data_IF_737681438434
#
_entry.id   IF_737681438434
#
_cell.length_a   1.000
_cell.length_b   1.000
_cell.length_c   1.000
_cell.angle_alpha   90.00
_cell.angle_beta   90.00
_cell.angle_gamma   90.00
#
_symmetry.space_group_name_H-M   'P 1'
#
loop_
_entity.id
_entity.type
_entity.pdbx_description
1 polymer ?
#
# COMPACT_ATOMS: atom_id res chain seq x y z
N UNK A 1 1.78 0.96 -0.43
CA UNK A 1 0.58 0.35 0.29
C UNK A 1 0.13 -1.03 0.28
N UNK A 2 0.52 -1.58 1.46
CA UNK A 2 0.16 -3.26 2.26
C UNK A 2 -0.84 -3.52 0.95
N UNK A 3 -0.46 -4.88 0.38
CA UNK A 3 -1.37 -5.81 -0.59
C UNK A 3 -2.07 -7.42 0.02
N UNK A 4 -2.64 -7.48 0.04
CA UNK A 4 -3.17 -9.14 0.12
C UNK A 4 -1.76 -9.68 1.32
N UNK A 5 -0.61 -10.00 0.52
CA UNK A 5 0.07 -10.50 1.10
C UNK A 5 1.21 -10.05 1.88
N UNK A 6 0.82 -8.88 1.90
CA UNK A 6 1.50 -7.78 3.65
C UNK A 6 0.78 -7.82 4.59
N UNK A 7 -0.63 -7.70 4.07
CA UNK A 7 -1.30 -7.79 5.32
C UNK A 7 -2.08 -9.18 5.90
N UNK A 8 -1.40 -10.06 5.26
CA UNK A 8 -1.85 -11.37 5.23
C UNK A 8 -0.43 -11.71 6.50
N UNK A 9 0.64 -11.19 6.27
CA UNK A 9 1.96 -11.60 7.11
C UNK A 9 1.92 -10.61 8.47
N UNK A 10 1.26 -9.69 8.55
CA UNK A 10 0.65 -9.17 9.49
C UNK A 10 -0.57 -9.65 10.75
N UNK A 11 -1.27 -10.42 9.93
CA UNK A 11 -2.07 -11.34 10.34
C UNK A 11 -1.58 -12.42 11.61
N UNK A 12 -0.06 -12.97 10.79
CA UNK A 12 -0.02 -14.02 10.88
C UNK A 12 1.18 -13.95 12.72
N UNK A 13 1.66 -12.90 11.97
CA UNK A 13 2.81 -12.18 13.20
C UNK A 13 1.77 -11.81 14.37
N UNK A 14 0.41 -11.42 14.49
CA UNK A 14 -0.08 -10.89 15.19
C UNK A 14 -0.56 -12.19 16.05
N UNK A 15 -1.02 -13.15 15.14
CA UNK A 15 -1.50 -14.15 15.93
C UNK A 15 -0.56 -15.12 16.28
N UNK A 16 0.45 -15.42 15.88
CA UNK A 16 1.47 -15.89 16.88
C UNK A 16 2.03 -15.26 18.24
N UNK A 17 1.70 -14.03 18.21
CA UNK A 17 2.29 -13.50 19.25
C UNK A 17 0.94 -13.63 20.23
N UNK A 18 -0.17 -13.22 20.16
CA UNK A 18 -1.46 -13.37 20.63
C UNK A 18 -2.08 -14.52 21.05
N UNK A 19 -2.23 -15.65 19.94
CA UNK A 19 -2.67 -16.76 20.09
C UNK A 19 -1.72 -18.06 20.27
N UNK A 20 -0.39 -18.22 21.02
CA UNK A 20 0.42 -19.16 20.44
C UNK A 20 -0.96 -20.62 20.48
N UNK A 21 -0.10 -21.59 20.24
CA UNK A 21 -0.86 -22.79 20.13
C UNK A 21 -0.81 -23.53 21.20
N UNK A 22 -1.50 -24.09 21.56
CA UNK A 22 -1.72 -24.67 22.93
C UNK A 22 -1.82 -23.71 24.39
N UNK A 23 -2.47 -22.52 23.94
CA UNK A 23 -2.10 -21.45 25.08
C UNK A 23 -3.35 -21.05 25.65
N UNK A 24 -4.85 -21.51 25.05
CA UNK A 24 -6.12 -21.40 25.34
C UNK A 24 -6.63 -20.21 24.71
N UNK A 25 -7.68 -19.10 25.55
CA UNK A 25 -8.35 -17.80 24.84
C UNK A 25 -7.08 -16.68 24.73
N UNK A 26 -6.84 -16.32 24.08
CA UNK A 26 -6.03 -15.11 23.74
C UNK A 26 -5.89 -14.27 25.12
N UNK A 27 -5.36 -12.83 25.33
CA UNK A 27 -5.48 -11.61 26.23
C UNK A 27 -6.56 -11.23 25.95
N UNK A 28 -7.00 -10.65 27.23
CA UNK A 28 -8.00 -9.82 27.98
C UNK A 28 -7.77 -8.19 27.07
N UNK A 29 -8.45 -7.42 26.70
CA UNK A 29 -8.16 -6.04 26.73
C UNK A 29 -8.47 -4.97 28.01
N UNK A 30 -7.90 -4.90 28.35
CA UNK A 30 -7.57 -3.78 30.07
C UNK A 30 -8.32 -2.77 29.44
N UNK A 31 -7.90 -2.03 28.58
CA UNK A 31 -8.02 -0.75 27.85
C UNK A 31 -7.75 -0.29 26.53
N UNK A 32 -8.05 1.23 26.10
CA UNK A 32 -7.28 1.55 24.71
C UNK A 32 -6.72 2.71 24.54
N UNK A 33 -5.85 3.16 23.77
CA UNK A 33 -5.94 4.87 23.62
C UNK A 33 -5.90 5.38 22.12
N UNK A 34 -6.52 6.57 22.07
CA UNK A 34 -6.46 7.14 20.69
C UNK A 34 -5.64 8.43 20.98
N UNK A 35 -4.88 8.22 20.27
CA UNK A 35 -4.12 9.61 20.12
C UNK A 35 -4.75 10.24 18.48
N UNK A 36 -5.04 10.11 17.76
CA UNK A 36 -5.63 10.64 16.43
C UNK A 36 -7.33 9.94 15.94
N UNK A 37 -8.26 10.65 16.67
CA UNK A 37 -9.45 10.46 16.62
C UNK A 37 -9.71 9.51 14.95
N UNK A 38 -9.29 10.38 13.88
CA UNK A 38 -9.75 9.92 12.35
C UNK A 38 -9.13 8.46 12.29
N UNK A 39 -8.34 8.24 13.15
CA UNK A 39 -7.99 6.72 12.97
C UNK A 39 -9.20 5.88 13.17
N UNK A 40 -10.01 5.87 13.97
CA UNK A 40 -11.31 5.37 14.27
C UNK A 40 -12.47 5.38 12.99
N UNK A 41 -13.33 4.46 12.53
CA UNK A 41 -14.23 4.12 11.59
C UNK A 41 -15.59 5.29 11.90
N UNK A 42 -15.72 5.50 13.41
CA UNK A 42 -16.87 6.03 13.53
C UNK A 42 -16.88 7.36 14.29
N UNK A 43 -15.13 7.84 14.41
CA UNK A 43 -14.29 8.97 15.29
C UNK A 43 -14.73 9.27 16.96
N UNK A 44 -15.60 8.20 17.27
CA UNK A 44 -15.48 8.09 18.39
C UNK A 44 -15.14 7.16 19.59
N UNK A 45 -13.81 8.22 20.34
CA UNK A 45 -12.78 7.26 21.00
C UNK A 45 -13.71 6.93 22.38
N UNK A 46 -14.37 7.55 23.00
CA UNK A 46 -15.21 6.36 24.36
C UNK A 46 -16.10 5.18 23.94
N UNK A 47 -17.08 5.63 22.89
CA UNK A 47 -17.60 4.08 22.50
C UNK A 47 -16.57 3.36 21.97
N UNK A 48 -15.52 3.21 21.68
CA UNK A 48 -14.73 2.57 20.88
C UNK A 48 -13.67 1.59 22.24
N UNK A 49 -13.35 2.68 23.18
CA UNK A 49 -12.32 2.48 24.25
C UNK A 49 -13.52 1.01 25.16
N UNK A 50 -14.71 1.72 25.56
CA UNK A 50 -15.99 1.29 26.21
C UNK A 50 -16.28 -0.24 25.38
N UNK A 51 -16.41 -0.33 24.05
CA UNK A 51 -16.21 -1.09 23.35
C UNK A 51 -15.57 -2.32 23.11
N UNK A 52 -14.29 -1.88 23.35
CA UNK A 52 -13.17 -3.02 23.70
C UNK A 52 -13.05 -3.74 25.00
N UNK A 53 -12.89 -2.70 25.74
CA UNK A 53 -12.74 -3.10 27.00
C UNK A 53 -13.53 -4.53 28.00
N UNK A 54 -12.67 -5.01 28.45
CA UNK A 54 -12.60 -6.17 29.05
C UNK A 54 -13.24 -7.39 28.26
N UNK A 55 -12.99 -7.57 26.79
CA UNK A 55 -12.97 -8.16 25.74
C UNK A 55 -12.15 -8.91 25.76
N UNK A 56 -11.84 -10.13 25.19
CA UNK A 56 -10.86 -10.90 24.95
C UNK A 56 -10.62 -11.69 23.33
N UNK A 57 -9.56 -11.54 23.08
CA UNK A 57 -8.99 -11.69 21.52
C UNK A 57 -9.43 -13.57 21.65
N UNK A 58 -10.52 -13.86 20.42
CA UNK A 58 -10.59 -15.19 19.89
C UNK A 58 -9.98 -15.22 18.56
N UNK A 59 -9.91 -14.44 17.67
CA UNK A 59 -8.90 -14.49 16.92
C UNK A 59 -8.22 -13.70 16.14
N UNK A 60 -7.14 -14.20 15.31
CA UNK A 60 -6.99 -13.00 14.03
C UNK A 60 -6.84 -13.53 12.65
N UNK A 61 -7.40 -13.16 12.08
CA UNK A 61 -7.25 -13.27 10.24
C UNK A 61 -7.13 -11.90 9.73
N UNK A 62 -7.54 -12.44 8.28
CA UNK A 62 -7.64 -11.27 7.28
C UNK A 62 -8.80 -11.31 6.49
N UNK A 63 -9.86 -10.10 5.67
CA UNK A 63 -10.06 -10.00 4.69
C UNK A 63 -9.65 -8.77 3.55
N UNK A 64 -9.06 -9.23 2.58
CA UNK A 64 -8.86 -8.49 1.77
C UNK A 64 -7.57 -8.08 2.47
N UNK A 65 -7.15 -6.64 2.33
CA UNK A 65 -6.60 -5.57 3.04
C UNK A 65 -6.82 -4.76 4.41
N UNK A 66 -7.74 -6.04 4.89
CA UNK A 66 -7.58 -5.58 6.34
C UNK A 66 -7.45 -6.81 7.78
N UNK A 67 -6.76 -6.52 8.20
CA UNK A 67 -6.63 -7.29 9.82
C UNK A 67 -8.06 -7.33 10.31
N UNK A 68 -8.00 -8.67 10.75
CA UNK A 68 -9.27 -9.35 11.45
C UNK A 68 -8.56 -9.08 13.32
N UNK A 69 -9.40 -8.88 14.18
CA UNK A 69 -9.17 -9.42 15.46
C UNK A 69 -10.50 -9.79 15.74
N UNK A 70 -10.66 -11.08 15.98
CA UNK A 70 -11.63 -11.42 16.69
C UNK A 70 -11.83 -11.11 18.34
N UNK A 71 -12.85 -11.26 18.42
CA UNK A 71 -13.12 -10.43 20.20
C UNK A 71 -14.38 -11.55 21.04
N UNK A 72 -14.50 -11.84 21.70
CA UNK A 72 -15.47 -12.55 22.57
C UNK A 72 -16.87 -11.99 22.29
N UNK A 73 -17.81 -12.85 22.05
CA UNK A 73 -19.41 -12.16 22.09
C UNK A 73 -19.57 -12.13 20.54
N UNK A 74 -18.21 -12.42 19.59
CA UNK A 74 -18.34 -12.57 17.97
C UNK A 74 -18.52 -11.07 17.71
N UNK A 75 -17.75 -9.96 18.53
CA UNK A 75 -17.34 -8.41 17.91
C UNK A 75 -16.29 -8.93 17.12
N UNK A 76 -15.83 -8.05 16.56
CA UNK A 76 -14.46 -8.03 16.09
C UNK A 76 -14.24 -6.27 15.55
N UNK A 77 -12.56 -6.64 15.51
CA UNK A 77 -12.07 -4.93 15.13
C UNK A 77 -11.47 -5.24 13.81
N UNK A 78 -11.67 -4.19 12.43
CA UNK A 78 -11.02 -4.29 10.96
C UNK A 78 -10.03 -3.55 11.37
N UNK A 79 -8.39 -3.49 10.58
CA UNK A 79 -7.41 -2.80 10.57
C UNK A 79 -6.94 -2.34 9.14
N UNK A 80 -7.24 -1.84 8.41
CA UNK A 80 -6.78 -1.28 7.07
C UNK A 80 -5.39 -0.21 6.93
N UNK A 81 -4.58 -1.11 7.08
CA UNK A 81 -3.10 -0.36 7.00
C UNK A 81 -2.79 1.14 6.39
N UNK A 82 -3.61 0.89 5.17
CA UNK A 82 -3.78 2.25 3.64
C UNK A 82 -2.05 1.48 3.63
N UNK A 83 -1.39 3.22 3.44
CA UNK A 83 -0.12 3.33 3.10
C UNK A 83 0.81 2.97 3.82
N UNK A 84 1.67 3.29 5.05
CA UNK A 84 1.77 3.49 5.94
C UNK A 84 1.72 3.09 7.58
N UNK A 85 0.83 2.34 7.49
CA UNK A 85 0.07 1.55 8.61
C UNK A 85 1.16 0.40 8.98
N UNK A 86 1.15 0.14 10.41
CA UNK A 86 1.92 -0.78 11.03
C UNK A 86 1.17 -1.42 12.26
N UNK A 87 0.71 -2.69 12.18
CA UNK A 87 0.25 -3.11 13.63
C UNK A 87 1.01 -4.28 14.36
N UNK A 88 1.42 -3.87 15.57
CA UNK A 88 2.54 -4.42 15.90
C UNK A 88 2.20 -5.09 17.65
N UNK A 89 2.63 -6.00 17.89
CA UNK A 89 2.41 -6.67 20.02
C UNK A 89 3.77 -5.76 20.80
N UNK A 90 3.62 -5.14 21.24
CA UNK A 90 4.98 -4.64 21.82
C UNK A 90 4.84 -4.93 23.60
N UNK A 91 5.85 -4.73 24.72
CA UNK A 91 5.71 -4.89 26.03
C UNK A 91 5.32 -3.62 26.08
N UNK A 92 4.21 -3.05 27.05
CA UNK A 92 3.47 -2.35 27.47
C UNK A 92 4.42 -1.14 28.21
N UNK A 93 6.24 -1.40 28.49
CA UNK A 93 7.34 -0.83 28.80
C UNK A 93 7.84 -0.01 27.92
N UNK A 94 7.71 -0.29 26.35
CA UNK A 94 8.50 0.12 25.03
C UNK A 94 7.77 1.77 25.30
N UNK A 95 8.65 2.51 25.44
CA UNK A 95 8.28 4.13 24.74
C UNK A 95 7.22 4.15 23.73
N UNK A 96 6.38 5.49 23.93
CA UNK A 96 5.16 5.56 23.02
C UNK A 96 6.03 6.06 21.76
N UNK A 97 5.87 5.50 20.35
CA UNK A 97 6.10 6.32 19.47
C UNK A 97 5.56 7.83 18.66
N UNK A 98 5.71 8.95 18.18
CA UNK A 98 5.23 10.31 18.15
C UNK A 98 3.96 9.45 16.81
N UNK A 99 4.08 8.58 16.10
CA UNK A 99 3.17 8.32 14.80
C UNK A 99 2.19 6.95 15.55
N UNK A 100 2.55 6.89 16.61
CA UNK A 100 0.79 6.26 17.31
C UNK A 100 -0.27 6.92 17.07
N UNK A 101 -0.81 6.37 16.50
CA UNK A 101 -2.56 6.46 16.06
C UNK A 101 -3.84 5.74 17.18
N UNK A 102 -3.81 4.71 17.56
CA UNK A 102 -4.39 4.04 18.69
C UNK A 102 -3.68 2.56 19.45
N UNK A 103 -3.29 2.69 20.30
CA UNK A 103 -3.40 1.45 20.90
C UNK A 103 -4.56 0.55 21.71
N UNK A 104 -4.03 -0.73 21.76
CA UNK A 104 -4.99 -1.76 22.60
C UNK A 104 -3.74 -2.20 23.50
N UNK A 105 -4.41 -1.92 25.22
CA UNK A 105 -3.84 -1.86 26.54
C UNK A 105 -4.20 -3.82 26.83
N UNK A 106 -3.31 -4.77 27.04
CA UNK A 106 -3.34 -6.31 27.27
C UNK A 106 -3.75 -6.36 28.67
N UNK A 107 -4.13 -7.36 29.44
CA UNK A 107 -4.13 -7.74 30.33
C UNK A 107 -2.93 -8.49 31.11
N UNK A 108 -1.73 -8.78 29.87
CA UNK A 108 -0.66 -9.70 29.94
C UNK A 108 0.90 -8.66 29.85
N UNK A 109 0.53 -7.81 30.25
CA UNK A 109 1.27 -6.34 30.21
C UNK A 109 1.82 -6.28 28.38
N UNK A 110 1.46 -6.60 27.53
CA UNK A 110 1.36 -5.96 26.20
C UNK A 110 0.51 -5.19 25.86
N UNK A 111 0.84 -4.70 24.60
CA UNK A 111 0.12 -3.99 23.71
C UNK A 111 0.16 -4.15 22.34
N UNK A 112 -0.85 -4.33 21.36
CA UNK A 112 -1.42 -4.07 20.59
C UNK A 112 -1.42 -2.72 20.02
N UNK A 113 -0.44 -2.04 19.20
CA UNK A 113 -0.07 -0.45 19.00
C UNK A 113 0.02 -0.38 16.97
N UNK A 114 -1.07 0.16 16.82
CA UNK A 114 -1.28 1.05 15.58
C UNK A 114 -0.83 2.02 15.12
N UNK A 115 0.54 1.77 14.71
CA UNK A 115 1.43 3.36 14.06
C UNK A 115 1.23 3.66 12.57
N UNK A 116 0.56 5.02 12.41
CA UNK A 116 0.99 5.44 11.07
C UNK A 116 1.44 7.00 10.62
N UNK A 117 2.43 6.69 10.12
CA UNK A 117 3.02 8.52 9.52
C UNK A 117 1.93 9.21 8.90
N UNK A 118 1.28 8.79 8.37
CA UNK A 118 0.18 9.25 7.02
C UNK A 118 -0.96 9.68 7.55
N UNK A 119 -1.35 9.25 8.76
CA UNK A 119 -2.97 8.77 9.54
C UNK A 119 -3.96 8.67 8.54
N UNK A 120 -3.96 7.79 7.42
CA UNK A 120 -4.78 6.90 6.27
C UNK A 120 -5.44 6.02 6.85
N UNK A 121 -4.59 5.37 7.89
CA UNK A 121 -5.07 3.91 8.49
C UNK A 121 -6.31 4.21 8.81
N UNK A 122 -7.39 2.84 9.04
CA UNK A 122 -8.97 3.14 10.01
C UNK A 122 -8.76 1.91 10.86
N UNK A 123 -9.20 1.86 11.26
CA UNK A 123 -9.86 0.92 12.71
C UNK A 123 -11.03 1.27 12.73
N UNK A 124 -11.80 0.14 12.90
CA UNK A 124 -13.27 0.19 12.83
C UNK A 124 -13.83 -1.14 14.11
N UNK A 125 -14.44 -1.23 14.95
CA UNK A 125 -15.03 -2.03 16.07
C UNK A 125 -16.70 -2.09 15.49
N UNK A 126 -16.74 -3.60 15.26
CA UNK A 126 -18.19 -4.12 14.68
C UNK A 126 -18.85 -5.22 15.38
N UNK A 127 -20.44 -5.40 15.59
CA UNK A 127 -21.09 -6.62 16.12
C UNK A 127 -21.19 -7.70 15.33
N UNK A 128 -21.23 -8.85 16.13
CA UNK A 128 -20.72 -10.00 15.15
C UNK A 128 -21.90 -10.07 14.25
N UNK A 129 -23.00 -9.20 14.02
CA UNK A 129 -24.41 -9.57 13.07
C UNK A 129 -23.80 -8.35 11.68
N UNK A 130 -22.77 -7.50 11.95
CA UNK A 130 -22.24 -6.14 10.93
C UNK A 130 -21.36 -7.19 9.66
N UNK A 131 -21.85 -6.84 8.62
CA UNK A 131 -20.41 -6.97 7.26
C UNK A 131 -20.27 -5.86 6.62
N UNK A 132 -19.13 -5.64 7.68
CA UNK A 132 -18.42 -4.03 6.52
C UNK A 132 -17.64 -4.88 5.01
N UNK A 133 -18.02 -5.61 4.58
CA UNK A 133 -17.18 -6.58 3.37
C UNK A 133 -18.34 -7.33 2.75
N UNK A 134 -19.38 -6.40 2.53
CA UNK A 134 -20.53 -7.39 1.41
C UNK A 134 -20.11 -6.58 -0.12
N UNK A 135 -19.67 -5.76 -0.17
CA UNK A 135 -18.89 -5.34 -1.22
C UNK A 135 -17.51 -5.96 -1.74
N UNK A 136 -17.30 -6.60 -1.14
CA UNK A 136 -15.72 -6.97 -1.50
C UNK A 136 -16.20 -8.30 -2.04
N UNK A 137 -15.46 -8.26 -3.18
CA UNK A 137 -15.23 -9.03 -4.30
C UNK A 137 -14.70 -10.96 -3.42
N UNK A 138 -14.50 -11.86 -4.14
CA UNK A 138 -14.05 -13.27 -3.20
C UNK A 138 -12.30 -13.14 -3.26
N UNK A 139 -12.23 -13.60 -1.89
CA UNK A 139 -10.68 -14.03 -1.54
C UNK A 139 -9.45 -14.83 -3.00
N UNK A 140 -8.55 -14.62 -3.61
CA UNK A 140 -7.98 -15.27 -4.50
C UNK A 140 -7.12 -16.23 -4.31
N UNK A 141 -6.88 -16.63 -2.80
CA UNK A 141 -6.43 -18.04 -2.17
C UNK A 141 -7.11 -18.40 -1.29
N UNK A 142 -8.39 -18.47 -1.14
CA UNK A 142 -9.32 -19.07 -0.53
C UNK A 142 -9.97 -20.46 -1.86
N UNK A 143 -10.18 -21.41 -1.44
CA UNK A 143 -10.18 -23.09 -2.13
C UNK A 143 -11.43 -22.78 -3.29
N UNK A 144 -12.39 -21.88 -2.42
CA UNK A 144 -13.85 -21.77 -3.63
C UNK A 144 -12.99 -20.39 -4.56
N UNK A 145 -12.21 -19.70 -4.69
CA UNK A 145 -11.89 -19.15 -5.44
C UNK A 145 -11.64 -19.72 -6.76
N UNK A 146 -12.41 -20.72 -7.50
CA UNK A 146 -12.23 -21.81 -8.72
C UNK A 146 -12.04 -20.60 -10.07
N UNK A 147 -11.31 -21.31 -10.67
CA UNK A 147 -11.38 -20.41 -12.59
C UNK A 147 -12.54 -20.69 -12.77
N UNK A 148 -13.53 -21.36 -12.54
CA UNK A 148 -14.94 -21.14 -12.76
C UNK A 148 -15.67 -20.18 -12.20
N UNK A 149 -15.63 -19.92 -10.90
CA UNK A 149 -15.87 -18.51 -10.45
C UNK A 149 -15.35 -17.35 -11.03
N UNK A 150 -13.98 -17.40 -11.30
CA UNK A 150 -12.85 -16.22 -12.14
C UNK A 150 -13.85 -15.77 -13.32
N UNK A 151 -14.11 -16.93 -14.12
CA UNK A 151 -14.73 -16.84 -15.93
C UNK A 151 -15.99 -16.26 -15.54
N UNK A 152 -17.20 -16.70 -14.53
CA UNK A 152 -18.25 -15.81 -14.14
C UNK A 152 -17.90 -14.43 -13.59
N UNK A 153 -16.83 -14.07 -13.12
CA UNK A 153 -16.67 -12.50 -13.11
C UNK A 153 -16.25 -12.27 -14.19
N UNK A 154 -15.46 -12.68 -14.85
CA UNK A 154 -14.99 -11.53 -16.14
C UNK A 154 -16.27 -11.39 -17.24
N UNK A 155 -17.15 -12.51 -17.08
CA UNK A 155 -18.01 -12.55 -18.51
C UNK A 155 -19.41 -11.10 -18.46
N UNK A 156 -19.10 -10.44 -19.35
CA UNK A 156 -19.31 -9.33 -19.64
C UNK A 156 -18.95 -7.89 -19.27
N UNK A 157 -17.90 -8.36 -18.53
CA UNK A 157 -16.76 -7.31 -17.86
C UNK A 157 -16.12 -6.35 -19.67
N UNK A 158 -16.32 -5.26 -19.91
CA UNK A 158 -15.33 -4.63 -20.82
C UNK A 158 -14.44 -3.44 -20.54
N UNK A 159 -14.39 -3.56 -18.82
CA UNK A 159 -12.95 -2.33 -17.93
C UNK A 159 -11.82 -3.11 -18.34
N UNK A 160 -10.86 -2.56 -18.28
CA UNK A 160 -9.36 -3.19 -19.03
C UNK A 160 -8.87 -3.21 -17.80
N UNK A 161 -8.11 -4.49 -17.70
CA UNK A 161 -7.59 -5.33 -16.91
C UNK A 161 -6.59 -4.63 -15.53
N UNK A 162 -6.21 -3.57 -15.56
CA UNK A 162 -5.57 -3.23 -14.39
C UNK A 162 -6.15 -2.56 -13.73
N UNK A 163 -6.77 -1.73 -14.03
CA UNK A 163 -8.24 -1.09 -13.18
C UNK A 163 -9.49 -2.29 -12.50
N UNK A 164 -9.29 -3.14 -13.51
CA UNK A 164 -10.01 -4.52 -13.45
C UNK A 164 -9.81 -5.66 -12.07
N UNK A 165 -8.41 -5.61 -11.89
CA UNK A 165 -7.38 -6.24 -11.04
C UNK A 165 -7.48 -5.46 -10.28
N UNK A 166 -7.33 -4.48 -9.62
CA UNK A 166 -7.24 -3.61 -8.84
C UNK A 166 -8.39 -2.96 -7.87
N UNK A 167 -9.44 -3.21 -8.52
CA UNK A 167 -11.41 -3.18 -7.86
C UNK A 167 -11.70 -4.31 -6.89
N UNK A 168 -11.72 -3.68 -5.83
CA UNK A 168 -11.54 -4.54 -4.75
C UNK A 168 -13.02 -5.51 -4.17
N UNK A 169 -13.81 -5.08 -5.32
CA UNK A 169 -15.38 -5.85 -5.67
C UNK A 169 -15.15 -6.78 -6.37
N UNK A 170 -14.00 -6.76 -7.54
CA UNK A 170 -14.24 -7.82 -8.56
C UNK A 170 -13.25 -9.03 -7.95
N UNK A 171 -11.62 -8.78 -6.90
CA UNK A 171 -11.21 -9.47 -6.63
C UNK A 171 -10.27 -8.77 -5.26
N UNK A 172 -10.82 -9.31 -4.25
CA UNK A 172 -10.21 -8.60 -2.80
C UNK A 172 -8.94 -8.81 -3.16
N UNK A 173 -7.99 -7.91 -2.23
CA UNK A 173 -6.43 -8.08 -1.94
C UNK A 173 -5.23 -7.67 -2.94
N UNK A 174 -5.85 -7.72 -4.23
CA UNK A 174 -4.79 -7.39 -4.95
C UNK A 174 -4.59 -5.68 -5.34
N UNK A 175 -3.79 -5.25 -5.22
CA UNK A 175 -3.60 -3.88 -5.81
C UNK A 175 -2.53 -3.53 -6.81
N UNK A 176 -1.78 -2.75 -6.09
CA UNK A 176 -0.48 -1.86 -7.94
C UNK A 176 0.60 -2.88 -8.27
N UNK A 177 0.68 -3.63 -7.42
CA UNK A 177 2.38 -4.09 -7.16
C UNK A 177 1.89 -5.35 -8.05
N UNK A 178 0.92 -6.64 -7.11
CA UNK A 178 0.39 -7.80 -7.94
C UNK A 178 -0.23 -7.52 -9.38
N UNK A 179 -0.93 -6.43 -9.27
CA UNK A 179 -1.78 -6.84 -10.63
C UNK A 179 -0.46 -6.85 -12.07
N UNK A 180 0.12 -5.37 -11.68
CA UNK A 180 1.43 -5.22 -13.29
C UNK A 180 2.25 -6.92 -13.20
N UNK A 181 2.30 -7.55 -11.44
CA UNK A 181 3.01 -8.54 -12.11
C UNK A 181 2.32 -9.57 -12.52
N UNK A 182 1.41 -9.70 -12.28
CA UNK A 182 0.49 -10.72 -12.54
C UNK A 182 -0.06 -10.68 -14.31
N UNK A 183 0.23 -9.49 -14.30
CA UNK A 183 -0.82 -9.34 -16.36
C UNK A 183 1.07 -9.23 -17.05
N UNK A 184 2.09 -9.20 -15.97
CA UNK A 184 3.42 -9.60 -17.17
C UNK A 184 3.36 -10.90 -16.95
N UNK A 185 3.65 -11.64 -16.22
CA UNK A 185 3.77 -13.20 -15.79
C UNK A 185 2.98 -13.72 -17.19
N UNK A 186 1.64 -13.29 -17.41
CA UNK A 186 0.27 -13.30 -18.13
C UNK A 186 0.55 -13.14 -19.39
N UNK A 187 1.61 -12.49 -19.67
CA UNK A 187 1.78 -11.35 -20.96
C UNK A 187 0.42 -10.76 -21.45
N UNK A 188 -0.03 -10.17 -20.94
CA UNK A 188 -1.68 -9.22 -21.10
C UNK A 188 -0.95 -7.82 -20.80
N UNK A 189 -1.57 -7.33 -21.59
CA UNK A 189 -1.21 -5.30 -21.60
C UNK A 189 -1.91 -5.25 -20.61
N UNK A 190 -1.53 -4.17 -19.78
CA UNK A 190 -2.53 -3.69 -18.57
C UNK A 190 -4.03 -2.93 -19.03
N UNK A 191 -3.74 -2.39 -20.25
CA UNK A 191 -4.97 -1.78 -21.44
C UNK A 191 -6.12 -2.73 -22.05
N UNK A 192 -5.33 -3.98 -21.93
CA UNK A 192 -6.13 -4.65 -22.54
C UNK A 192 -7.04 -4.85 -22.09
N UNK A 193 -9.04 -4.98 -23.07
CA UNK A 193 -10.51 -5.52 -22.10
C UNK A 193 -10.18 -6.58 -22.32
N UNK A 194 -10.92 -6.89 -20.93
CA UNK A 194 -11.51 -8.07 -20.41
C UNK A 194 -12.11 -9.07 -21.37
N UNK A 195 -13.10 -7.99 -21.94
CA UNK A 195 -13.61 -8.76 -23.09
C UNK A 195 -13.21 -9.37 -23.97
N UNK A 196 -11.82 -8.87 -24.34
CA UNK A 196 -11.03 -9.67 -25.55
C UNK A 196 -10.65 -11.33 -24.76
N UNK A 197 -10.50 -11.22 -23.71
CA UNK A 197 -9.85 -12.59 -23.32
C UNK A 197 -9.82 -13.54 -24.00
N UNK A 198 -9.28 -14.70 -24.03
CA UNK A 198 -9.47 -15.52 -24.54
C UNK A 198 -9.39 -16.55 -24.04
N UNK A 199 -10.17 -18.26 -23.62
CA UNK A 199 -10.01 -18.82 -22.41
C UNK A 199 -8.66 -19.10 -22.51
N UNK A 200 -7.85 -19.20 -22.87
CA UNK A 200 -6.44 -19.30 -22.31
C UNK A 200 -5.93 -18.10 -21.65
N UNK A 201 -6.42 -17.15 -22.02
CA UNK A 201 -5.63 -15.93 -21.38
C UNK A 201 -6.50 -16.10 -20.23
N UNK A 202 -7.60 -16.03 -19.79
CA UNK A 202 -8.44 -16.10 -18.86
C UNK A 202 -7.61 -16.98 -17.38
N UNK A 203 -7.69 -18.30 -17.96
CA UNK A 203 -6.53 -19.56 -17.28
C UNK A 203 -5.22 -19.05 -17.01
N UNK A 204 -4.71 -18.40 -17.95
CA UNK A 204 -3.01 -17.74 -17.28
C UNK A 204 -3.15 -16.52 -16.40
N UNK A 205 -4.14 -15.82 -16.70
CA UNK A 205 -4.22 -14.57 -15.65
C UNK A 205 -4.71 -15.38 -14.52
N UNK A 206 -5.54 -16.08 -14.56
CA UNK A 206 -6.60 -16.99 -13.30
C UNK A 206 -5.06 -17.45 -12.33
N UNK A 207 -4.17 -18.32 -13.15
CA UNK A 207 -3.40 -19.08 -12.31
C UNK A 207 -1.79 -18.18 -11.81
N UNK A 208 -2.23 -17.04 -12.54
CA UNK A 208 -0.27 -16.11 -12.28
C UNK A 208 -1.07 -15.16 -11.08
N UNK A 209 -2.27 -14.97 -10.90
CA UNK A 209 -2.74 -14.12 -9.66
C UNK A 209 -2.87 -14.97 -8.48
N UNK A 210 -3.11 -16.34 -8.55
CA UNK A 210 -2.68 -17.15 -7.45
C UNK A 210 -1.46 -17.57 -7.04
N UNK A 211 -0.43 -18.15 -8.12
CA UNK A 211 0.80 -17.85 -7.78
C UNK A 211 1.58 -16.89 -7.34
N UNK A 212 1.34 -15.94 -7.57
CA UNK A 212 2.04 -14.30 -7.75
C UNK A 212 1.84 -14.37 -6.12
N UNK A 213 0.06 -14.33 -5.57
CA UNK A 213 0.28 -13.59 -4.29
C UNK A 213 0.44 -15.10 -3.57
N UNK A 214 0.39 -16.54 -3.42
CA UNK A 214 0.66 -17.52 -2.58
C UNK A 214 2.53 -17.39 -2.86
N UNK A 215 3.43 -16.82 -3.73
CA UNK A 215 4.74 -16.58 -3.72
C UNK A 215 5.14 -15.55 -2.82
N UNK A 216 4.11 -14.09 -2.83
CA UNK A 216 4.25 -12.98 -2.08
C UNK A 216 3.84 -13.18 -0.46
N UNK A 217 3.19 -14.26 -0.21
CA UNK A 217 2.89 -14.65 1.29
C UNK A 217 3.80 -15.16 1.64
N UNK A 218 4.23 -16.24 1.27
CA UNK A 218 5.33 -16.80 1.88
C UNK A 218 6.37 -16.05 2.09
N UNK A 219 7.14 -15.48 1.12
CA UNK A 219 8.08 -14.45 0.88
C UNK A 219 7.79 -13.15 2.12
N UNK A 220 6.69 -13.40 2.65
CA UNK A 220 6.13 -12.27 3.84
C UNK A 220 5.97 -10.84 3.45
N UNK A 221 5.37 -10.69 1.92
CA UNK A 221 5.28 -9.19 0.93
C UNK A 221 6.47 -8.77 0.97
N UNK A 222 6.08 -7.36 0.50
CA UNK A 222 7.35 -6.75 0.26
C UNK A 222 7.63 -5.75 1.03
N UNK A 223 8.46 -5.09 1.13
CA UNK A 223 9.16 -3.89 1.87
C UNK A 223 9.54 -3.18 0.91
N UNK A 224 8.35 -1.94 0.30
CA UNK A 224 8.73 -1.16 -0.36
C UNK A 224 7.76 0.29 -0.33
N UNK A 225 8.04 1.58 -0.63
CA UNK A 225 8.55 2.49 -0.46
C UNK A 225 8.70 3.11 1.20
N UNK A 226 7.31 3.42 1.94
CA UNK A 226 7.60 3.78 2.89
C UNK A 226 6.29 2.66 4.63
N UNK A 227 6.55 1.67 3.78
CA UNK A 227 6.12 -0.01 4.23
C UNK A 227 7.37 -0.57 4.46
N UNK A 228 7.45 -1.52 6.31
CA UNK A 228 8.25 -1.76 6.36
C UNK A 228 7.16 -3.08 7.47
N UNK A 229 7.35 -4.45 7.41
CA UNK A 229 6.71 -5.23 7.86
C UNK A 229 7.01 -5.09 9.33
N UNK A 230 6.80 -4.93 10.85
CA UNK A 230 7.24 -4.86 12.19
C UNK A 230 8.18 -5.84 12.55
N UNK A 231 7.56 -7.15 12.13
CA UNK A 231 8.72 -8.42 12.36
C UNK A 231 9.74 -8.57 11.35
N UNK A 232 10.59 -7.48 10.51
CA UNK A 232 11.39 -8.23 9.86
C UNK A 232 10.70 -7.75 7.89
N UNK A 233 11.77 -7.39 7.26
CA UNK A 233 11.52 -6.75 6.23
C UNK A 233 10.99 -8.16 4.68
N UNK A 234 9.97 -8.09 4.38
CA UNK A 234 9.54 -9.06 2.92
C UNK A 234 10.96 -9.40 2.18
N UNK A 235 10.73 -10.48 1.29
CA UNK A 235 11.63 -10.49 0.32
C UNK A 235 11.16 -10.75 -1.17
N UNK A 236 9.33 -10.28 -1.04
CA UNK A 236 9.22 -9.96 -2.30
C UNK A 236 9.39 -8.83 -3.22
N UNK A 237 10.14 -7.91 -2.90
CA UNK A 237 10.85 -6.64 -3.79
C UNK A 237 11.85 -7.38 -4.46
N UNK A 238 12.50 -8.46 -4.14
CA UNK A 238 13.83 -9.09 -4.91
C UNK A 238 13.07 -9.94 -6.03
N UNK A 239 12.08 -10.04 -6.26
CA UNK A 239 11.22 -11.21 -7.08
C UNK A 239 10.46 -10.48 -7.95
N UNK A 240 10.17 -8.92 -8.15
CA UNK A 240 9.53 -8.07 -8.77
C UNK A 240 10.15 -8.27 -10.21
N UNK A 241 9.52 -8.19 -10.75
CA UNK A 241 9.83 -8.43 -12.91
C UNK A 241 9.37 -7.03 -13.43
N UNK A 242 8.42 -6.71 -13.01
CA UNK A 242 8.24 -5.20 -14.18
C UNK A 242 7.72 -3.90 -12.64
N UNK A 243 7.29 -4.14 -11.63
CA UNK A 243 6.79 -2.88 -10.95
C UNK A 243 8.19 -2.08 -10.12
N UNK A 244 8.03 -1.18 -10.08
CA UNK A 244 9.05 -0.03 -10.07
C UNK A 244 10.48 -0.19 -10.87
N UNK A 245 10.24 -0.69 -11.92
CA UNK A 245 11.44 -1.27 -13.31
C UNK A 245 11.64 -0.42 -14.32
N UNK A 246 10.88 0.61 -14.50
CA UNK A 246 10.98 1.43 -15.62
C UNK A 246 12.44 1.20 -16.05
N UNK A 247 12.37 1.29 -17.26
CA UNK A 247 13.71 1.52 -17.85
C UNK A 247 14.69 1.21 -17.68
N UNK A 248 14.76 -0.45 -16.60
CA UNK A 248 15.42 -1.45 -16.71
C UNK A 248 14.91 -2.84 -17.57
N UNK A 249 15.68 -4.06 -17.96
CA UNK A 249 15.15 -4.66 -18.63
C UNK A 249 14.75 -5.53 -18.76
N UNK A 250 13.66 -6.20 -19.35
CA UNK A 250 12.29 -6.93 -19.41
C UNK A 250 13.27 -8.21 -18.83
N UNK A 251 12.86 -9.07 -17.75
CA UNK A 251 13.68 -10.51 -17.48
C UNK A 251 13.88 -11.70 -18.41
N UNK A 252 12.64 -11.21 -19.01
CA UNK A 252 12.25 -11.95 -20.56
C UNK A 252 12.93 -12.10 -22.18
N UNK A 253 12.42 -10.33 -22.37
CA UNK A 253 13.13 -10.36 -23.21
C UNK A 253 14.44 -8.86 -23.47
N UNK A 254 14.72 -8.88 -22.76
CA UNK A 254 15.99 -7.74 -22.68
C UNK A 254 15.67 -6.37 -22.78
N UNK A 255 14.26 -6.01 -23.39
CA UNK A 255 14.07 -4.83 -23.53
C UNK A 255 13.60 -3.89 -22.57
N UNK A 256 13.55 -2.29 -22.44
CA UNK A 256 13.13 -1.68 -21.45
C UNK A 256 11.55 -1.72 -21.16
N UNK A 257 11.46 -1.93 -19.39
CA UNK A 257 9.95 -2.14 -18.83
C UNK A 257 9.47 -0.40 -18.71
N UNK A 258 8.38 -0.51 -19.57
CA UNK A 258 7.62 0.83 -19.81
C UNK A 258 6.85 1.25 -18.74
N UNK A 259 6.48 2.72 -18.26
CA UNK A 259 5.45 3.06 -17.64
C UNK A 259 4.32 4.00 -18.08
N UNK A 260 3.00 3.74 -17.95
CA UNK A 260 2.11 4.66 -17.95
C UNK A 260 1.42 4.76 -16.52
N UNK A 261 0.39 6.07 -16.43
CA UNK A 261 -0.16 6.54 -15.74
C UNK A 261 -1.84 5.98 -15.90
N UNK A 262 -2.55 5.10 -15.36
CA UNK A 262 -4.11 4.92 -15.52
C UNK A 262 -4.60 5.33 -14.31
N UNK A 263 -5.70 6.46 -14.50
CA UNK A 263 -5.84 7.29 -13.38
C UNK A 263 -4.82 7.62 -12.58
N UNK A 264 -4.95 7.14 -11.37
CA UNK A 264 -3.37 7.85 -10.42
C UNK A 264 -2.54 6.57 -10.21
N UNK A 265 -2.63 5.81 -10.42
CA UNK A 265 -1.89 4.61 -10.24
C UNK A 265 -0.61 4.50 -11.25
N UNK A 266 0.51 4.36 -11.16
CA UNK A 266 1.74 4.04 -11.91
C UNK A 266 1.60 2.92 -12.51
N UNK A 267 2.06 2.12 -13.62
CA UNK A 267 2.08 0.81 -14.42
C UNK A 267 2.95 0.83 -15.04
N UNK A 268 3.60 -0.43 -14.81
CA UNK A 268 4.62 -1.17 -15.33
C UNK A 268 4.58 -2.30 -16.23
N UNK A 269 4.89 -2.49 -17.04
CA UNK A 269 5.05 -3.46 -18.03
C UNK A 269 5.80 -3.25 -19.44
N UNK A 270 5.98 -5.06 -19.91
CA UNK A 270 7.04 -4.66 -20.95
C UNK A 270 6.11 -4.52 -22.10
N UNK A 271 6.04 -3.45 -23.07
CA UNK A 271 5.57 -3.23 -24.21
C UNK A 271 5.41 -4.18 -25.51
N UNK A 272 6.92 -4.84 -25.44
CA UNK A 272 7.10 -6.29 -26.76
C UNK A 272 6.34 -7.36 -25.66
N UNK A 273 6.25 -7.97 -24.67
CA UNK A 273 5.75 -9.17 -24.07
C UNK A 273 4.30 -9.14 -23.72
N UNK A 274 3.55 -7.81 -23.63
CA UNK A 274 2.73 -7.65 -23.35
C UNK A 274 1.98 -7.06 -24.26
N UNK A 275 1.37 -7.31 -25.42
CA UNK A 275 1.28 -6.90 -26.70
C UNK A 275 -0.29 -6.27 -26.57
N UNK A 276 -0.70 -5.24 -27.08
CA UNK A 276 -2.10 -4.72 -27.30
C UNK A 276 -2.39 -5.09 -28.71
N UNK A 277 -3.33 -5.60 -28.70
CA UNK A 277 -4.04 -5.74 -30.43
C UNK A 277 -4.17 -4.78 -30.73
N UNK A 278 -4.07 -4.58 -32.20
CA UNK A 278 -4.34 -3.24 -33.04
C UNK A 278 -5.75 -2.88 -33.27
N UNK A 279 -6.65 -3.44 -33.09
CA UNK A 279 -7.56 -3.55 -32.41
C UNK A 279 -8.66 -2.33 -31.31
N UNK A 280 -7.42 -2.65 -30.07
CA UNK A 280 -7.54 -2.15 -29.30
C UNK A 280 -6.37 -0.74 -28.76
N UNK A 281 -5.70 -0.80 -29.56
CA UNK A 281 -4.81 0.48 -29.93
C UNK A 281 -5.20 1.90 -30.12
N UNK A 282 -6.01 2.16 -30.92
CA UNK A 282 -6.53 3.58 -31.01
C UNK A 282 -7.35 3.62 -29.39
N UNK A 283 -8.64 3.01 -28.91
CA UNK A 283 -8.77 3.52 -27.58
C UNK A 283 -8.40 3.51 -26.19
N UNK A 284 -6.53 3.04 -26.85
CA UNK A 284 -5.16 3.07 -25.45
C UNK A 284 -4.47 4.76 -25.74
N UNK A 285 -4.54 5.10 -27.15
CA UNK A 285 -3.36 5.89 -28.23
C UNK A 285 -3.16 7.03 -26.85
N UNK A 286 -4.17 7.63 -25.95
CA UNK A 286 -3.91 8.76 -25.32
C UNK A 286 -3.06 8.49 -24.02
N UNK A 287 -3.35 7.12 -23.66
CA UNK A 287 -2.34 6.52 -22.75
C UNK A 287 -1.09 6.23 -22.89
N UNK A 288 -1.11 5.43 -24.18
CA UNK A 288 0.16 5.18 -24.98
C UNK A 288 1.16 6.21 -25.04
N UNK A 289 0.98 7.49 -25.71
CA UNK A 289 1.20 8.80 -25.93
C UNK A 289 2.50 9.35 -24.45
N UNK A 290 1.61 8.74 -23.22
CA UNK A 290 2.42 9.04 -21.50
C UNK A 290 3.29 8.24 -21.94
N UNK A 291 3.51 7.36 -22.35
CA UNK A 291 4.19 6.31 -22.21
C UNK A 291 5.92 6.57 -22.09
N UNK A 292 6.78 6.07 -20.52
CA UNK A 292 7.96 6.38 -20.64
C UNK A 292 8.70 4.76 -20.42
N UNK A 293 10.12 4.92 -20.32
CA UNK A 293 11.01 5.71 -20.66
C UNK A 293 11.37 6.88 -21.74
N UNK A 294 11.59 7.59 -21.27
CA UNK A 294 12.45 8.65 -22.18
C UNK A 294 13.73 8.12 -22.36
N UNK A 295 14.49 7.86 -23.24
CA UNK A 295 15.44 7.21 -23.84
C UNK A 295 16.64 8.54 -22.69
N UNK A 296 17.79 8.61 -21.88
CA UNK A 296 18.85 8.89 -21.29
C UNK A 296 18.58 9.40 -19.83
N UNK A 297 17.30 9.29 -19.23
CA UNK A 297 17.09 9.27 -17.62
C UNK A 297 17.43 7.84 -17.31
N UNK A 298 18.08 7.41 -16.81
CA UNK A 298 18.21 6.48 -15.78
C UNK A 298 17.52 7.39 -14.43
N UNK A 299 16.28 6.86 -13.76
CA UNK A 299 16.13 7.19 -12.84
C UNK A 299 17.42 6.63 -11.48
N UNK A 300 17.45 8.15 -10.80
CA UNK A 300 18.55 7.56 -9.76
C UNK A 300 17.66 6.65 -8.75
N UNK A 301 17.83 5.35 -8.51
CA UNK A 301 16.96 4.97 -7.98
C UNK A 301 17.41 5.72 -6.63
N UNK A 302 16.45 5.53 -5.56
CA UNK A 302 16.31 6.21 -4.34
C UNK A 302 16.07 5.00 -3.98
N UNK A 303 18.11 4.77 -3.39
CA UNK A 303 18.90 3.77 -2.67
C UNK A 303 17.73 4.09 -1.61
N UNK A 304 17.74 2.67 -1.23
CA UNK A 304 16.55 2.11 0.17
C UNK A 304 17.29 2.89 1.35
N UNK A 305 16.85 3.39 2.03
CA UNK A 305 17.95 4.25 3.29
C UNK A 305 18.11 2.63 3.94
N UNK A 306 19.14 2.19 4.34
CA UNK A 306 19.68 1.20 4.51
C UNK A 306 19.62 1.61 6.33
N UNK A 307 18.67 0.86 6.78
CA UNK A 307 18.77 0.94 8.85
C UNK A 307 19.85 0.65 9.02
N UNK A 308 20.43 1.25 10.17
CA UNK A 308 21.49 0.76 10.80
C UNK A 308 21.18 -0.26 11.74
N UNK A 309 21.33 -1.65 11.59
CA UNK A 309 21.54 -2.37 12.73
C UNK A 309 22.02 -1.86 13.51
N UNK A 310 21.09 -1.49 15.17
CA UNK A 310 21.60 -1.40 16.21
C UNK A 310 22.11 -2.82 16.94
N UNK A 311 22.80 -2.96 17.90
CA UNK A 311 23.18 -4.14 18.17
C UNK A 311 22.50 -3.71 19.41
N UNK A 312 21.60 -4.85 19.38
CA UNK A 312 20.30 -5.20 20.57
C UNK A 312 18.92 -5.13 20.44
N UNK A 313 19.01 -6.40 19.06
CA UNK A 313 17.21 -7.06 19.13
C UNK A 313 16.04 -5.87 19.55
N UNK A 314 16.08 -4.92 18.86
CA UNK A 314 14.49 -3.78 18.65
C UNK A 314 14.49 -3.23 17.92
N UNK A 315 13.65 -2.90 17.07
CA UNK A 315 13.12 -1.56 15.96
C UNK A 315 12.85 -0.67 16.83
N UNK A 316 13.21 -0.20 17.36
CA UNK A 316 13.26 1.40 17.80
C UNK A 316 13.52 2.68 16.80
N UNK A 317 12.43 3.43 16.56
CA UNK A 317 12.53 4.44 15.77
C UNK A 317 13.85 5.35 16.10
N UNK A 318 14.52 5.82 15.45
CA UNK A 318 15.40 7.27 15.80
C UNK A 318 15.36 7.90 17.05
N UNK A 319 16.57 7.72 17.85
CA UNK A 319 16.98 8.32 18.90
C UNK A 319 16.37 9.97 18.89
N UNK A 320 16.02 10.70 19.96
CA UNK A 320 15.38 11.97 20.04
C UNK A 320 16.67 13.07 19.30
N UNK A 321 18.27 12.93 19.53
CA UNK A 321 18.60 13.48 18.82
C UNK A 321 18.69 13.30 17.20
N UNK A 322 18.86 11.91 16.69
CA UNK A 322 18.54 11.80 15.16
C UNK A 322 16.82 12.19 14.79
N UNK A 323 15.84 12.55 15.63
CA UNK A 323 14.99 13.28 14.78
C UNK A 323 14.95 14.92 15.19
N UNK A 324 16.01 15.15 16.47
CA UNK A 324 16.14 16.55 16.23
C UNK A 324 17.31 17.02 14.80
N UNK A 325 18.01 16.54 14.79
CA UNK A 325 18.97 16.50 13.45
C UNK A 325 17.74 16.76 12.52
N UNK A 326 16.93 15.53 12.11
CA UNK A 326 16.26 15.68 10.98
C UNK A 326 15.15 16.70 10.73
N UNK A 327 14.99 17.45 12.20
CA UNK A 327 13.94 18.54 11.74
C UNK A 327 14.83 19.64 11.62
N UNK A 328 15.65 19.92 11.93
CA UNK A 328 16.62 21.15 11.50
C UNK A 328 17.31 20.84 10.38
N UNK A 329 17.48 19.94 9.95
CA UNK A 329 17.62 19.66 8.21
C UNK A 329 16.85 19.91 7.52
N UNK A 330 15.07 19.61 7.75
CA UNK A 330 14.20 20.26 7.63
C UNK A 330 13.53 21.65 7.34
N UNK A 331 14.01 22.19 8.51
CA UNK A 331 13.51 23.73 9.03
C UNK A 331 14.45 24.59 7.35
N UNK A 332 16.27 24.07 7.62
CA UNK A 332 17.12 24.94 6.93
C UNK A 332 16.98 24.79 5.35
N UNK A 333 16.41 23.47 4.91
CA UNK A 333 16.05 23.34 3.69
C UNK A 333 14.88 23.84 3.48
N UNK A 334 13.69 24.20 4.06
CA UNK A 334 12.80 25.35 3.73
C UNK A 334 12.76 26.74 3.94
N UNK A 335 13.98 27.17 5.14
CA UNK A 335 13.96 28.38 5.17
C UNK A 335 15.00 28.83 3.78
N UNK A 336 15.84 27.95 3.39
CA UNK A 336 16.40 27.91 1.76
C UNK A 336 15.64 27.81 0.65
N UNK A 337 14.53 27.08 0.23
CA UNK A 337 13.79 27.38 -0.43
C UNK A 337 13.10 28.22 -0.44
N UNK A 338 12.77 29.21 0.69
CA UNK A 338 11.79 30.34 1.09
C UNK A 338 12.85 31.62 0.81
N UNK A 339 13.67 31.31 0.86
CA UNK A 339 14.80 32.41 0.32
C UNK A 339 15.16 32.61 -0.86
N UNK A 340 15.16 31.34 -1.88
CA UNK A 340 14.87 31.34 -3.26
C UNK A 340 14.51 32.06 -3.73
N UNK A 341 12.81 31.63 -3.49
CA UNK A 341 11.51 32.19 -3.70
C UNK A 341 11.55 33.88 -3.29
N UNK A 342 11.99 34.45 -2.61
CA UNK A 342 12.13 35.58 -2.09
C UNK A 342 12.93 36.57 -2.91
N UNK A 343 14.42 35.57 -3.49
CA UNK A 343 15.17 36.18 -4.88
C UNK A 343 14.75 36.69 -5.81
N UNK A 344 13.87 35.32 -6.17
CA UNK A 344 13.17 34.95 -7.94
C UNK A 344 11.78 36.42 -7.82
N UNK A 345 11.33 36.68 -6.60
CA UNK A 345 10.12 37.72 -6.83
C UNK A 345 11.02 39.07 -6.94
N UNK A 346 11.94 39.41 -6.00
CA UNK A 346 13.09 40.47 -6.02
C UNK A 346 13.38 41.11 -7.43
N UNK A 347 14.15 39.94 -8.20
CA UNK A 347 14.61 39.96 -9.37
C UNK A 347 13.71 40.44 -10.39
N UNK A 348 11.85 40.54 -10.49
CA UNK A 348 11.75 40.47 -11.41
C UNK A 348 10.11 42.04 -11.43
N UNK A 349 10.95 42.95 -10.98
CA UNK A 349 10.32 44.29 -11.13
C UNK A 349 10.49 44.91 -11.99
N UNK A 350 9.67 45.12 -12.80
CA UNK A 350 9.70 45.92 -14.20
C UNK A 350 10.32 47.30 -14.26
N UNK A 351 11.58 47.44 -15.01
CA UNK A 351 11.96 48.75 -15.00
C UNK A 351 11.10 50.09 -15.89
N UNK A 352 9.87 50.52 -15.44
CA UNK A 352 9.46 51.42 -16.11
C UNK A 352 10.65 52.81 -16.64
N UNK A 353 11.21 52.80 -17.95
CA UNK A 353 11.67 53.43 -18.53
C UNK A 353 10.91 54.45 -19.14
N UNK A 354 10.67 55.50 -18.99
CA UNK A 354 10.50 56.87 -19.63
C UNK A 354 10.91 57.47 -20.92
N UNK A 355 10.53 57.04 -21.92
CA UNK A 355 11.29 57.91 -22.97
C UNK A 355 10.28 59.50 -23.28
N UNK A 356 11.07 60.55 -23.53
CA UNK A 356 10.48 62.13 -23.46
C UNK A 356 10.14 61.56 -24.69
N UNK A 357 9.09 62.25 -25.48
CA UNK A 357 8.33 62.78 -26.84
C UNK A 357 9.20 64.07 -27.11
N UNK A 358 9.44 64.28 -28.26
CA UNK A 358 10.23 65.35 -29.07
C UNK A 358 9.19 66.45 -29.23
N UNK A 359 9.09 67.85 -29.10
CA UNK A 359 7.75 68.34 -29.69
C UNK A 359 8.26 68.85 -31.37
N UNK A 360 7.19 69.02 -31.73
CA UNK A 360 6.95 69.74 -33.29
C UNK A 360 6.84 71.23 -33.32
N UNK A 361 7.32 72.11 -33.63
CA UNK A 361 7.13 73.13 -33.89
C UNK A 361 6.40 73.45 -35.19
N UNK A 362 5.99 74.30 -35.91
CA UNK A 362 5.09 75.01 -37.19
C UNK A 362 3.98 74.44 -37.53
#
# INVERSE_FOLDING_TARGET
MPELPEVETVARDLRRRLLPEGAGPGPGIAGARVSWVRTLRDEDPAGFIAGVTGRHIDGVGRRGKNVLIDLDGGAFLTVHLKMTGQLFVVPAAVPVDPYERAALVLDDGREIRFRDVRKFGRIGLYAADDDPFDDLGPEPLEPRFTLRAWRARLRGRRARLKPLLVDQSFVVGIGNIYADEALWRSRLHPLRSAASLRPGDERALYRNVLEILGEAVERRGSSIDDYTAPDGDGEMQERLDVYQRTGQPCPRCGRPIRRIVIGIRATHFCSFCQRLSAAERPAAAKLLATMTPRPGRASSGRRGRRWVELDGGGLLGRTADEAAAARERASRTKAAAAARRAAARAGTAPTAGGAPGPGATT
#
